data_IF_182904856636
#
_entry.id   IF_182904856636
#
_cell.length_a   1.000
_cell.length_b   1.000
_cell.length_c   1.000
_cell.angle_alpha   90.00
_cell.angle_beta   90.00
_cell.angle_gamma   90.00
#
_symmetry.space_group_name_H-M   'P 1'
#
loop_
_entity.id
_entity.type
_entity.pdbx_description
1 polymer ?
#
# COMPACT_ATOMS: atom_id res chain seq x y z
N UNK A 1 28.75 0.70 -18.72
CA UNK A 1 28.54 -0.52 -17.92
C UNK A 1 27.16 0.10 -18.14
N UNK A 2 25.96 -0.85 -18.49
CA UNK A 2 24.56 -0.54 -18.96
C UNK A 2 23.93 -1.16 -17.91
N UNK A 3 23.69 -0.06 -16.75
CA UNK A 3 22.73 -0.22 -15.61
C UNK A 3 21.89 -1.33 -15.92
N UNK A 4 21.36 -2.02 -16.21
CA UNK A 4 19.99 -2.67 -16.55
C UNK A 4 19.06 -2.68 -15.15
N UNK A 5 18.46 -1.61 -15.40
CA UNK A 5 17.57 -1.06 -14.40
C UNK A 5 16.52 -2.27 -14.53
N UNK A 6 16.04 -2.83 -13.01
CA UNK A 6 15.76 -4.20 -12.67
C UNK A 6 13.93 -3.20 -12.75
N UNK A 7 13.16 -3.95 -12.95
CA UNK A 7 11.90 -3.88 -12.95
C UNK A 7 11.69 -4.24 -11.25
N UNK A 8 10.88 -3.01 -10.39
CA UNK A 8 10.27 -3.58 -9.62
C UNK A 8 9.02 -4.95 -9.42
N UNK A 9 9.26 -5.80 -8.52
CA UNK A 9 8.24 -6.47 -7.93
C UNK A 9 7.52 -5.78 -6.62
N UNK A 10 6.49 -6.02 -6.46
CA UNK A 10 5.75 -5.83 -5.19
C UNK A 10 4.41 -6.79 -5.06
N UNK A 11 4.64 -6.98 -3.44
CA UNK A 11 3.86 -7.86 -2.84
C UNK A 11 2.80 -7.52 -1.66
N UNK A 12 1.68 -7.87 -1.07
CA UNK A 12 1.68 -7.31 0.01
C UNK A 12 1.19 -9.02 0.79
N UNK A 13 1.91 -9.93 1.43
CA UNK A 13 1.67 -10.97 2.26
C UNK A 13 1.09 -10.84 3.34
N UNK A 14 1.36 -9.81 3.97
CA UNK A 14 0.20 -9.40 5.29
C UNK A 14 0.21 -8.29 6.31
N UNK A 15 -1.04 -7.80 6.73
CA UNK A 15 -1.05 -6.98 7.46
C UNK A 15 -1.22 -7.25 8.80
N UNK A 16 -0.43 -6.60 9.97
CA UNK A 16 -1.33 -6.79 11.11
C UNK A 16 -1.92 -5.34 11.81
N UNK A 17 -2.34 -5.35 13.20
CA UNK A 17 -3.49 -4.70 13.67
C UNK A 17 -2.66 -4.12 14.94
N UNK A 18 -2.23 -2.74 14.67
CA UNK A 18 -1.70 -1.64 15.50
C UNK A 18 -2.63 -1.38 16.80
N UNK A 19 -2.08 -1.23 18.08
CA UNK A 19 -3.12 -0.26 18.48
C UNK A 19 -1.86 0.62 19.69
N UNK A 20 -2.97 2.21 19.30
CA UNK A 20 -1.94 3.07 20.05
C UNK A 20 -3.14 3.78 21.33
N UNK A 21 -2.90 3.78 22.26
CA UNK A 21 -3.39 3.78 23.29
C UNK A 21 -5.46 3.79 23.29
N UNK A 22 -6.43 4.02 22.52
CA UNK A 22 -8.12 4.30 22.45
C UNK A 22 -7.71 3.96 20.44
N UNK A 23 -6.58 4.10 19.77
CA UNK A 23 -6.92 3.66 18.52
C UNK A 23 -6.16 2.66 18.13
N UNK A 24 -7.52 2.10 16.91
CA UNK A 24 -6.61 0.73 16.38
C UNK A 24 -6.50 1.22 15.00
N UNK A 25 -5.73 0.71 14.39
CA UNK A 25 -5.22 0.68 12.63
C UNK A 25 -4.68 -0.37 12.25
N UNK A 26 -4.98 -0.78 10.79
CA UNK A 26 -4.07 -1.79 10.18
C UNK A 26 -3.03 -1.07 9.68
N UNK A 27 -1.90 -1.99 9.49
CA UNK A 27 -0.25 -1.69 8.82
C UNK A 27 -0.56 -3.15 8.11
N UNK A 28 -0.09 -2.46 6.61
CA UNK A 28 -0.23 -3.49 5.55
C UNK A 28 1.47 -3.52 5.59
N UNK A 29 1.93 -4.95 5.72
CA UNK A 29 3.35 -4.88 5.19
C UNK A 29 4.12 -5.03 3.82
N UNK A 30 4.43 -4.49 3.05
CA UNK A 30 4.81 -4.34 1.39
C UNK A 30 6.09 -5.48 0.89
N UNK A 31 6.15 -5.82 0.43
CA UNK A 31 7.89 -6.35 0.13
C UNK A 31 7.29 -6.34 -1.14
N UNK A 32 8.82 -5.31 -1.23
CA UNK A 32 9.47 -4.60 -2.48
C UNK A 32 10.33 -5.33 -2.54
N UNK A 33 10.83 -5.88 -3.53
CA UNK A 33 11.93 -6.43 -4.75
C UNK A 33 12.50 -5.37 -6.00
N UNK A 34 13.73 -5.07 -5.75
CA UNK A 34 14.09 -4.52 -6.85
C UNK A 34 15.56 -5.06 -6.97
N UNK A 35 15.63 -5.85 -8.22
CA UNK A 35 16.80 -6.60 -8.48
C UNK A 35 17.27 -7.57 -7.26
N UNK A 36 18.19 -7.56 -6.80
CA UNK A 36 18.87 -8.58 -5.91
C UNK A 36 18.78 -7.91 -4.50
N UNK A 37 17.88 -6.60 -4.08
CA UNK A 37 17.64 -6.21 -3.38
C UNK A 37 16.67 -6.23 -2.89
N UNK A 38 16.12 -6.72 -1.48
CA UNK A 38 14.40 -6.63 -0.72
C UNK A 38 14.09 -6.19 0.14
N UNK A 39 12.82 -5.33 0.33
CA UNK A 39 12.78 -4.50 1.67
C UNK A 39 11.89 -4.94 2.16
N UNK A 40 11.05 -4.35 3.56
CA UNK A 40 9.55 -4.17 3.98
C UNK A 40 9.53 -2.58 4.04
N UNK A 41 8.20 -2.69 3.30
CA UNK A 41 8.00 -0.95 3.86
C UNK A 41 6.06 -1.03 4.19
N UNK A 42 6.12 -0.13 5.19
CA UNK A 42 4.91 -0.40 6.32
C UNK A 42 3.95 0.78 5.83
N UNK A 43 3.02 0.50 5.32
CA UNK A 43 1.61 1.50 5.04
C UNK A 43 0.27 1.16 5.15
N UNK A 44 -0.30 2.16 5.81
CA UNK A 44 -1.68 2.10 6.30
C UNK A 44 -2.26 2.22 5.00
N UNK A 45 -3.83 1.63 4.56
CA UNK A 45 -4.98 1.92 3.57
C UNK A 45 -4.86 3.80 3.46
N UNK A 46 -4.82 4.82 4.45
CA UNK A 46 -4.71 6.15 4.06
C UNK A 46 -3.57 6.78 2.63
N UNK A 47 -2.57 5.97 3.33
CA UNK A 47 -1.25 6.50 2.58
C UNK A 47 -1.58 5.87 1.07
N UNK A 48 -1.74 4.71 0.73
CA UNK A 48 -2.56 4.10 -0.25
C UNK A 48 -3.51 5.33 -1.02
N UNK A 49 -4.33 4.93 -0.22
CA UNK A 49 -5.42 6.05 -0.85
C UNK A 49 -4.94 7.81 -1.42
N UNK A 50 -3.86 8.17 -0.41
CA UNK A 50 -3.67 9.52 -0.64
C UNK A 50 -2.33 9.16 -2.13
N UNK A 51 -1.92 8.19 -2.49
CA UNK A 51 -0.72 8.09 -3.78
C UNK A 51 -1.98 7.88 -5.04
N UNK A 52 -3.10 6.61 -4.71
CA UNK A 52 -4.14 6.40 -5.34
C UNK A 52 -4.68 7.78 -5.98
N UNK A 53 -5.27 9.10 -4.93
CA UNK A 53 -5.64 10.45 -5.51
C UNK A 53 -4.44 11.47 -6.10
N UNK A 54 -3.81 11.13 -5.57
CA UNK A 54 -2.55 11.49 -6.81
C UNK A 54 -2.64 11.49 -8.03
N UNK A 55 -2.14 9.74 -8.35
CA UNK A 55 -2.04 9.68 -9.50
C UNK A 55 -3.00 9.43 -10.22
N UNK A 56 -4.37 9.55 -9.91
CA UNK A 56 -4.93 9.42 -10.60
C UNK A 56 -5.46 11.22 -11.30
N UNK A 57 -5.27 12.08 -10.62
CA UNK A 57 -5.07 13.23 -11.01
C UNK A 57 -3.83 13.89 -12.06
N UNK A 58 -3.30 13.18 -11.82
CA UNK A 58 -2.29 13.30 -13.19
C UNK A 58 -2.25 12.51 -13.95
N UNK A 59 -2.68 11.22 -14.05
CA UNK A 59 -2.71 10.27 -15.41
C UNK A 59 -4.51 9.66 -15.15
N UNK A 60 -5.30 10.29 -15.80
CA UNK A 60 -6.58 9.89 -15.60
C UNK A 60 -7.04 8.93 -16.17
N UNK A 61 -6.18 8.68 -17.50
CA UNK A 61 -6.27 7.80 -18.69
C UNK A 61 -6.45 6.56 -17.75
N UNK A 62 -5.58 6.21 -16.97
CA UNK A 62 -5.01 4.51 -16.12
C UNK A 62 -6.08 3.95 -15.07
N UNK A 63 -6.87 4.33 -15.70
CA UNK A 63 -8.12 3.89 -14.93
C UNK A 63 -7.66 3.33 -13.47
N UNK A 64 -6.96 3.77 -12.52
CA UNK A 64 -6.28 3.09 -11.72
C UNK A 64 -7.76 2.74 -10.52
N UNK A 65 -7.48 1.75 -10.03
CA UNK A 65 -8.53 0.95 -9.09
C UNK A 65 -8.05 1.14 -7.36
N UNK A 66 -8.90 1.07 -6.03
CA UNK A 66 -8.35 1.01 -4.88
C UNK A 66 -9.68 0.29 -4.15
N UNK A 67 -9.41 -0.82 -3.23
CA UNK A 67 -10.47 -1.18 -2.62
C UNK A 67 -11.37 0.09 -1.51
N UNK A 68 -12.77 0.10 -1.59
CA UNK A 68 -13.44 1.22 -1.19
C UNK A 68 -13.13 1.34 0.16
N UNK A 69 -12.77 2.34 1.05
CA UNK A 69 -12.71 2.97 2.05
C UNK A 69 -14.22 2.28 2.97
N UNK A 70 -13.79 1.45 3.64
CA UNK A 70 -15.20 0.78 4.63
C UNK A 70 -15.32 1.84 5.94
N UNK A 71 -16.39 2.86 5.55
CA UNK A 71 -17.10 4.38 6.24
C UNK A 71 -18.19 3.51 7.21
N UNK A 72 -19.03 2.64 6.91
CA UNK A 72 -20.07 1.50 7.59
C UNK A 72 -19.51 0.20 8.00
N UNK A 73 -19.64 -0.20 9.33
CA UNK A 73 -19.31 -1.12 10.43
C UNK A 73 -18.18 -0.80 10.49
N UNK A 74 -17.73 -2.42 11.43
CA UNK A 74 -16.60 -1.93 12.23
C UNK A 74 -15.26 -2.54 11.00
N UNK A 75 -14.43 -1.47 10.97
CA UNK A 75 -13.24 -1.64 9.87
C UNK A 75 -12.57 -2.90 10.32
N UNK A 76 -12.54 -3.62 11.34
CA UNK A 76 -11.50 -4.74 11.75
C UNK A 76 -12.16 -6.16 12.09
N UNK A 77 -13.47 -6.06 11.64
CA UNK A 77 -14.61 -7.39 11.73
C UNK A 77 -13.55 -7.90 10.34
N UNK A 78 -13.30 -8.99 10.17
CA UNK A 78 -13.06 -10.25 9.14
C UNK A 78 -13.94 -10.13 7.86
#
# INVERSE_FOLDING_TARGET
MDYKESCPSVSIPSSDEHREKKKRFTVYKVMVSVGRSEWFVFRRYAEFDKLYNTLRKHFPAMALKIPAKRIFGDNFDP
#
